data_IF_677877625422
#
_entry.id   IF_677877625422
#
_cell.length_a   1.000
_cell.length_b   1.000
_cell.length_c   1.000
_cell.angle_alpha   90.00
_cell.angle_beta   90.00
_cell.angle_gamma   90.00
#
_symmetry.space_group_name_H-M   'P 1'
#
loop_
_entity.id
_entity.type
_entity.pdbx_description
1 polymer ?
#
# COMPACT_ATOMS: atom_id res chain seq x y z
N UNK A 1 23.20 15.10 54.59
CA UNK A 1 21.91 14.77 53.89
C UNK A 1 22.49 14.37 52.25
N UNK A 2 22.71 12.86 51.93
CA UNK A 2 23.57 12.55 50.26
C UNK A 2 22.90 13.48 49.10
N UNK A 3 23.80 13.72 48.68
CA UNK A 3 23.37 14.54 46.98
C UNK A 3 23.12 13.27 46.33
N UNK A 4 22.22 12.86 45.22
CA UNK A 4 21.74 11.26 44.49
C UNK A 4 21.91 11.91 42.78
N UNK A 5 23.30 12.40 42.23
CA UNK A 5 23.39 12.59 40.92
C UNK A 5 22.69 11.06 40.19
N UNK A 6 21.81 11.49 39.46
CA UNK A 6 21.36 10.86 38.10
C UNK A 6 21.58 11.55 36.94
N UNK A 7 22.70 11.76 36.43
CA UNK A 7 22.74 12.36 34.73
C UNK A 7 23.37 11.02 34.12
N UNK A 8 21.75 10.46 33.47
CA UNK A 8 22.34 9.41 32.23
C UNK A 8 22.09 10.20 31.45
N UNK A 9 23.00 10.42 29.96
CA UNK A 9 22.35 11.02 28.16
C UNK A 9 21.98 10.19 28.03
N UNK A 10 20.60 10.67 27.68
CA UNK A 10 19.80 10.06 26.76
C UNK A 10 20.38 10.04 25.36
N UNK A 11 20.98 8.92 25.30
CA UNK A 11 21.79 8.63 23.76
C UNK A 11 20.35 8.70 22.39
N UNK A 12 20.28 9.63 21.79
CA UNK A 12 19.62 9.83 20.84
C UNK A 12 20.33 9.53 19.77
N UNK A 13 19.11 8.33 19.37
CA UNK A 13 19.25 7.52 18.28
C UNK A 13 19.35 8.38 17.12
N UNK A 14 20.76 8.16 15.98
CA UNK A 14 20.84 9.09 15.22
C UNK A 14 20.88 8.46 13.86
N UNK A 15 18.85 8.53 13.86
CA UNK A 15 18.15 7.97 13.00
C UNK A 15 18.54 8.85 11.48
N UNK A 16 20.04 8.36 10.54
CA UNK A 16 20.10 9.07 9.40
C UNK A 16 19.05 8.31 8.00
N UNK A 17 17.70 9.24 8.07
CA UNK A 17 16.97 8.51 6.63
C UNK A 17 17.70 8.38 5.30
N UNK A 18 18.25 8.07 4.80
CA UNK A 18 18.87 7.87 3.49
C UNK A 18 17.57 8.06 2.62
N UNK A 19 17.15 9.07 2.67
CA UNK A 19 16.36 9.60 0.78
C UNK A 19 17.46 9.84 -0.28
N UNK A 20 17.32 8.89 -0.92
CA UNK A 20 18.18 8.92 -1.97
C UNK A 20 17.82 9.81 -3.05
N UNK A 21 18.74 11.30 -3.27
CA UNK A 21 18.39 12.00 -3.93
C UNK A 21 19.17 11.86 -5.27
N UNK A 22 18.32 11.38 -6.48
CA UNK A 22 18.84 11.10 -7.93
C UNK A 22 18.50 12.16 -8.25
N UNK A 23 19.05 13.31 -8.86
CA UNK A 23 18.82 13.80 -10.05
C UNK A 23 19.27 13.90 -11.50
N UNK A 24 18.50 13.64 -12.33
CA UNK A 24 18.66 13.06 -13.56
C UNK A 24 18.65 14.19 -14.35
N UNK A 25 20.12 14.10 -14.78
CA UNK A 25 20.96 14.97 -15.79
C UNK A 25 20.99 14.55 -16.99
N UNK A 26 20.36 15.02 -18.14
CA UNK A 26 19.75 15.06 -19.17
C UNK A 26 21.10 14.63 -20.43
N UNK A 27 20.42 13.81 -21.24
CA UNK A 27 20.84 13.07 -22.69
C UNK A 27 22.05 14.06 -23.27
N UNK A 28 22.82 13.39 -23.23
CA UNK A 28 24.11 14.53 -24.71
C UNK A 28 24.79 13.54 -25.24
N UNK A 29 24.77 13.24 -26.78
CA UNK A 29 25.61 12.12 -27.43
C UNK A 29 26.96 12.26 -27.51
N UNK A 30 27.66 11.03 -27.98
CA UNK A 30 28.42 10.81 -28.83
C UNK A 30 30.56 11.70 -28.80
N UNK A 31 31.26 10.76 -28.11
CA UNK A 31 32.27 10.72 -27.77
C UNK A 31 33.13 9.68 -27.32
N UNK A 32 33.64 9.00 -27.87
CA UNK A 32 34.94 8.11 -27.57
C UNK A 32 36.60 9.31 -27.65
N UNK A 33 37.40 8.93 -27.00
CA UNK A 33 38.12 7.44 -26.56
C UNK A 33 39.47 7.26 -25.96
N UNK A 34 39.69 6.20 -25.25
CA UNK A 34 40.92 5.97 -24.65
C UNK A 34 40.76 5.08 -23.29
N UNK A 35 41.11 3.94 -23.36
CA UNK A 35 41.94 3.25 -21.83
C UNK A 35 42.67 3.58 -21.53
N UNK A 36 42.93 3.55 -20.00
CA UNK A 36 44.24 3.79 -19.06
C UNK A 36 43.97 2.33 -18.42
N UNK A 37 45.20 1.74 -18.29
CA UNK A 37 45.32 0.35 -17.39
C UNK A 37 46.77 0.64 -16.45
N UNK A 38 46.58 0.39 -15.32
CA UNK A 38 47.44 0.47 -14.19
C UNK A 38 47.38 -0.11 -12.93
N UNK A 39 47.94 -0.51 -12.10
CA UNK A 39 47.74 -2.15 -12.08
C UNK A 39 47.51 -2.85 -10.51
N UNK A 40 47.08 -3.86 -10.07
CA UNK A 40 46.91 -4.82 -9.08
C UNK A 40 47.76 -4.60 -8.13
N UNK A 41 47.72 -4.43 -7.08
CA UNK A 41 48.98 -5.38 -6.10
C UNK A 41 48.49 -5.94 -4.73
N UNK A 42 48.95 -7.31 -5.30
CA UNK A 42 49.36 -8.24 -4.21
C UNK A 42 48.89 -8.28 -2.52
N UNK A 43 48.41 -9.67 -2.49
CA UNK A 43 48.11 -9.71 -1.10
C UNK A 43 49.31 -10.31 -0.36
N UNK A 44 48.69 -10.04 0.87
CA UNK A 44 50.01 -10.88 1.98
C UNK A 44 49.02 -10.74 3.30
N UNK A 45 49.05 -12.24 3.80
CA UNK A 45 48.33 -12.52 5.07
C UNK A 45 49.42 -11.94 6.39
N UNK A 46 48.89 -11.97 8.00
CA UNK A 46 49.26 -12.96 8.46
C UNK A 46 48.48 -13.94 9.58
N UNK A 47 48.28 -15.17 9.54
CA UNK A 47 49.44 -15.84 10.89
C UNK A 47 48.09 -15.71 12.05
N UNK A 48 46.96 -16.48 12.24
CA UNK A 48 46.72 -17.64 12.85
C UNK A 48 47.83 -17.47 14.79
N UNK A 49 46.40 -17.76 15.79
CA UNK A 49 46.50 -17.15 16.80
C UNK A 49 46.19 -19.12 16.98
N UNK A 50 46.47 -19.96 18.10
CA UNK A 50 46.19 -20.71 18.58
C UNK A 50 45.40 -20.72 19.94
N UNK A 51 44.23 -20.73 20.59
CA UNK A 51 43.90 -21.29 22.00
C UNK A 51 42.67 -22.61 21.95
N UNK A 52 43.17 -23.81 21.41
CA UNK A 52 42.93 -24.35 22.68
C UNK A 52 41.31 -24.62 23.61
N UNK A 53 41.65 -26.63 23.62
CA UNK A 53 40.41 -26.90 23.67
C UNK A 53 40.08 -27.15 25.59
N UNK A 54 38.98 -27.12 25.79
CA UNK A 54 38.41 -27.25 27.35
C UNK A 54 37.41 -28.58 27.39
N UNK A 55 37.54 -29.78 27.21
CA UNK A 55 36.77 -30.71 27.46
C UNK A 55 35.63 -31.01 28.56
N UNK A 56 34.88 -30.76 28.80
CA UNK A 56 34.45 -31.95 30.04
C UNK A 56 32.92 -32.35 29.65
N UNK A 57 32.94 -33.60 29.65
CA UNK A 57 31.93 -34.65 29.84
C UNK A 57 31.19 -35.07 30.96
N UNK A 58 29.76 -35.51 30.94
CA UNK A 58 29.13 -35.25 32.06
C UNK A 58 29.17 -36.74 33.10
N UNK A 59 28.81 -36.82 34.40
CA UNK A 59 28.49 -37.77 35.29
C UNK A 59 26.52 -37.84 35.50
N UNK A 60 26.72 -39.11 35.29
CA UNK A 60 25.45 -39.45 36.48
C UNK A 60 25.61 -40.01 37.65
N UNK A 61 24.82 -40.54 38.42
CA UNK A 61 23.63 -41.05 38.33
C UNK A 61 22.80 -40.56 40.41
N UNK A 62 22.03 -41.38 40.79
CA UNK A 62 20.79 -43.00 40.46
C UNK A 62 19.32 -41.38 40.77
N UNK A 63 18.13 -42.46 40.17
CA UNK A 63 16.81 -42.49 40.24
C UNK A 63 16.77 -42.52 41.68
N UNK A 64 15.31 -41.78 41.74
CA UNK A 64 14.02 -42.65 42.45
C UNK A 64 13.00 -42.41 41.55
N UNK A 65 11.82 -43.33 41.40
CA UNK A 65 11.13 -43.36 40.47
C UNK A 65 9.52 -43.22 41.23
N UNK A 66 8.99 -42.86 40.44
CA UNK A 66 6.99 -43.21 40.73
C UNK A 66 6.36 -43.43 38.90
N UNK A 67 5.82 -44.36 38.49
CA UNK A 67 5.09 -44.28 37.42
C UNK A 67 3.55 -43.77 37.61
N UNK A 68 2.93 -43.03 36.91
CA UNK A 68 1.82 -43.66 36.43
C UNK A 68 1.14 -43.42 35.25
N UNK A 69 0.28 -44.04 34.36
CA UNK A 69 -0.42 -43.75 33.12
C UNK A 69 -0.56 -42.74 32.39
N UNK A 70 -0.41 -42.70 30.94
CA UNK A 70 -0.60 -41.41 30.13
C UNK A 70 -2.19 -41.50 29.70
N UNK A 71 -3.27 -40.57 30.01
CA UNK A 71 -4.56 -40.20 28.75
C UNK A 71 -4.38 -38.12 29.17
N UNK A 72 -4.63 -37.84 27.84
CA UNK A 72 -5.01 -36.50 27.52
C UNK A 72 -5.84 -35.66 28.49
N UNK A 73 -5.24 -34.22 29.04
CA UNK A 73 -5.94 -33.23 29.48
C UNK A 73 -6.63 -32.59 28.31
N UNK A 74 -7.58 -32.70 28.06
CA UNK A 74 -8.96 -31.58 27.66
C UNK A 74 -9.29 -31.01 28.30
N UNK A 75 -8.01 -29.42 28.50
CA UNK A 75 -9.04 -28.28 29.41
C UNK A 75 -8.11 -26.98 28.76
N UNK A 76 -8.50 -26.79 27.52
CA UNK A 76 -8.88 -25.12 27.09
C UNK A 76 -9.86 -24.29 27.75
N UNK A 77 -9.59 -23.76 29.05
CA UNK A 77 -10.72 -22.66 29.82
C UNK A 77 -10.52 -21.10 28.80
N UNK A 78 -11.53 -21.09 28.37
CA UNK A 78 -11.38 -19.60 27.54
C UNK A 78 -11.05 -18.63 29.11
N UNK A 79 -9.99 -17.66 28.26
CA UNK A 79 -9.40 -16.22 28.89
C UNK A 79 -10.86 -15.57 29.06
N UNK A 80 -11.56 -14.97 29.89
CA UNK A 80 -12.66 -14.01 30.15
C UNK A 80 -12.13 -12.91 30.06
N UNK A 81 -11.90 -12.35 28.95
CA UNK A 81 -11.45 -10.92 29.50
C UNK A 81 -12.98 -10.29 28.85
N UNK A 82 -13.08 -9.29 29.90
CA UNK A 82 -14.51 -8.55 29.99
C UNK A 82 -14.27 -7.24 28.89
N UNK A 83 -14.59 -7.71 27.79
CA UNK A 83 -14.30 -6.60 26.71
C UNK A 83 -15.20 -5.25 26.93
N UNK A 84 -14.80 -4.38 26.32
CA UNK A 84 -15.44 -3.27 26.57
C UNK A 84 -16.53 -2.76 25.78
N UNK A 85 -17.17 -1.59 26.31
CA UNK A 85 -18.28 -1.42 25.03
C UNK A 85 -18.04 -1.12 24.05
N UNK A 86 -16.58 -0.26 23.96
CA UNK A 86 -16.10 0.18 22.78
C UNK A 86 -15.41 -0.71 21.70
N UNK A 87 -15.06 -1.84 22.32
CA UNK A 87 -14.26 -3.05 21.68
C UNK A 87 -15.78 -3.80 21.34
N UNK A 88 -16.32 -3.89 22.13
CA UNK A 88 -17.52 -4.66 21.09
C UNK A 88 -18.19 -3.89 20.28
N UNK A 89 -18.39 -2.60 20.13
CA UNK A 89 -18.32 -1.25 19.23
C UNK A 89 -18.08 -1.38 18.10
N UNK A 90 -16.94 -1.86 18.50
CA UNK A 90 -15.78 -2.00 17.10
C UNK A 90 -15.88 -3.52 15.78
N UNK A 91 -16.39 -4.69 16.88
CA UNK A 91 -16.26 -5.78 16.58
C UNK A 91 -17.77 -5.83 15.98
N UNK A 92 -18.61 -4.98 16.52
CA UNK A 92 -20.46 -4.95 15.60
C UNK A 92 -20.46 -3.63 14.71
N UNK A 93 -19.30 -3.52 14.26
CA UNK A 93 -19.52 -2.06 13.30
C UNK A 93 -19.74 -2.87 12.09
N UNK A 94 -20.45 -3.23 11.48
CA UNK A 94 -21.01 -3.19 9.84
C UNK A 94 -20.01 -3.16 8.80
N UNK A 95 -19.36 -3.54 8.21
CA UNK A 95 -18.25 -3.02 6.95
C UNK A 95 -19.03 -2.24 5.66
N UNK A 96 -19.04 -1.34 5.56
CA UNK A 96 -19.03 -0.34 4.75
C UNK A 96 -18.52 -1.37 3.58
N UNK A 97 -19.55 -1.68 2.71
CA UNK A 97 -19.56 -2.79 1.48
C UNK A 97 -20.38 -1.75 0.24
N UNK A 98 -19.62 -0.66 -0.06
CA UNK A 98 -20.13 0.20 -0.71
C UNK A 98 -20.26 -0.33 -2.74
N UNK A 99 -19.09 -1.12 -2.77
CA UNK A 99 -18.84 -2.02 -4.18
C UNK A 99 -20.03 -2.85 -4.64
N UNK A 100 -20.59 -3.64 -3.29
CA UNK A 100 -22.26 -4.57 -3.45
C UNK A 100 -23.51 -4.19 -4.29
N UNK A 101 -23.33 -2.63 -4.32
CA UNK A 101 -24.25 -2.07 -5.16
C UNK A 101 -24.11 -1.68 -6.58
N UNK A 102 -22.85 -1.93 -6.83
CA UNK A 102 -22.32 -1.11 -7.98
C UNK A 102 -22.34 -2.73 -8.97
N UNK A 103 -22.59 -2.55 -10.44
CA UNK A 103 -23.00 -3.31 -11.30
C UNK A 103 -22.01 -4.21 -11.60
N UNK A 104 -21.72 -5.61 -11.88
CA UNK A 104 -20.68 -6.66 -11.87
C UNK A 104 -20.09 -6.25 -13.38
N UNK A 105 -20.39 -5.91 -14.52
CA UNK A 105 -20.42 -5.49 -15.94
C UNK A 105 -19.25 -4.08 -15.48
N UNK A 106 -19.02 -3.57 -14.61
CA UNK A 106 -18.73 -2.05 -14.21
C UNK A 106 -16.82 -2.49 -14.51
N UNK A 107 -16.42 -1.98 -15.31
CA UNK A 107 -14.82 -2.08 -14.97
C UNK A 107 -14.24 -0.97 -14.02
N UNK A 108 -13.21 -1.50 -13.42
CA UNK A 108 -12.86 -1.18 -11.69
C UNK A 108 -12.19 0.19 -12.03
N UNK A 109 -11.48 0.28 -13.62
CA UNK A 109 -11.18 1.60 -13.58
C UNK A 109 -12.33 2.84 -13.73
N UNK A 110 -13.21 2.38 -14.04
CA UNK A 110 -14.51 3.45 -13.72
C UNK A 110 -15.04 4.02 -12.40
N UNK A 111 -14.05 3.22 -11.77
CA UNK A 111 -14.60 3.36 -9.88
C UNK A 111 -14.13 4.56 -9.29
N UNK A 112 -14.71 4.93 -8.28
CA UNK A 112 -13.55 6.12 -7.69
C UNK A 112 -13.28 5.96 -6.33
N UNK A 113 -12.21 5.22 -6.34
CA UNK A 113 -11.69 4.08 -5.03
C UNK A 113 -10.73 5.14 -4.64
N UNK A 114 -11.44 5.13 -2.59
CA UNK A 114 -10.95 5.91 -1.70
C UNK A 114 -9.63 4.68 -1.49
N UNK A 115 -8.33 5.50 -1.27
CA UNK A 115 -6.98 4.79 -1.19
C UNK A 115 -6.59 5.41 0.19
N UNK A 116 -5.17 4.76 0.20
CA UNK A 116 -4.57 5.37 1.98
C UNK A 116 -3.28 4.82 1.46
N UNK A 117 -2.32 6.15 1.49
CA UNK A 117 -1.27 6.63 1.53
C UNK A 117 -0.48 5.87 2.31
N UNK A 118 0.45 5.12 2.17
CA UNK A 118 1.52 4.20 3.52
C UNK A 118 0.55 3.54 4.09
N UNK A 119 -0.42 2.99 4.00
CA UNK A 119 -1.50 2.74 4.53
C UNK A 119 -1.03 1.64 5.87
N UNK A 120 -0.38 0.86 6.12
CA UNK A 120 0.38 0.80 7.15
C UNK A 120 1.31 1.58 8.44
N UNK A 121 1.42 2.97 8.10
CA UNK A 121 2.32 3.49 9.13
C UNK A 121 1.61 4.25 9.92
N UNK A 122 0.94 3.80 10.94
CA UNK A 122 0.43 4.04 12.45
C UNK A 122 2.28 4.11 13.64
N UNK A 123 3.36 5.08 12.88
CA UNK A 123 3.74 5.65 13.77
C UNK A 123 3.46 6.08 14.48
N UNK A 124 3.78 6.32 16.33
CA UNK A 124 4.13 7.47 17.25
C UNK A 124 5.31 8.12 16.76
N UNK A 125 6.10 8.34 15.65
CA UNK A 125 7.05 9.43 14.87
C UNK A 125 6.29 9.98 14.04
N UNK A 126 6.12 11.18 14.69
CA UNK A 126 5.32 12.46 13.39
C UNK A 126 6.11 12.24 12.24
N UNK A 127 6.87 11.83 11.93
CA UNK A 127 7.35 12.31 10.60
C UNK A 127 7.00 10.94 9.38
N UNK A 128 6.86 9.93 10.25
CA UNK A 128 6.56 8.91 9.84
C UNK A 128 5.01 8.23 9.95
N UNK A 129 4.18 8.91 10.45
CA UNK A 129 3.08 8.79 10.55
C UNK A 129 2.01 9.86 9.48
N UNK A 130 1.72 8.54 8.54
CA UNK A 130 0.10 8.81 7.09
C UNK A 130 -1.01 8.62 7.85
N UNK A 131 -1.13 7.42 8.67
CA UNK A 131 -2.34 6.80 9.10
C UNK A 131 -2.22 6.86 10.43
N UNK A 132 -3.89 6.98 11.14
CA UNK A 132 -3.76 6.79 12.76
C UNK A 132 -5.23 5.02 12.31
N UNK A 133 -5.39 4.55 11.49
CA UNK A 133 -6.37 3.43 11.49
C UNK A 133 -5.82 2.73 11.30
N UNK A 134 -6.11 1.51 11.71
CA UNK A 134 -5.14 -0.13 11.06
C UNK A 134 -5.90 -0.52 9.19
N UNK A 135 -5.45 -1.34 8.99
CA UNK A 135 -5.74 -1.71 7.57
C UNK A 135 -7.66 -2.18 7.76
N UNK A 136 -7.76 -2.97 8.63
CA UNK A 136 -9.04 -3.56 9.20
C UNK A 136 -10.30 -2.13 9.48
N UNK A 137 -9.25 -1.06 9.80
CA UNK A 137 -10.16 0.30 10.38
C UNK A 137 -10.53 0.96 9.25
N UNK A 138 -9.45 0.73 8.11
CA UNK A 138 -9.56 1.76 7.04
C UNK A 138 -10.66 1.09 5.75
N UNK A 139 -10.59 -0.23 5.81
CA UNK A 139 -11.04 -1.34 4.78
C UNK A 139 -12.72 -1.32 5.80
N UNK A 140 -13.33 -1.12 7.00
CA UNK A 140 -14.27 -0.97 7.46
C UNK A 140 -15.05 0.43 7.14
N UNK A 141 -14.14 1.65 7.46
CA UNK A 141 -14.56 3.05 6.63
C UNK A 141 -14.73 3.42 5.47
N UNK A 142 -14.53 2.01 4.18
CA UNK A 142 -14.61 2.13 2.65
C UNK A 142 -13.60 2.11 2.58
N UNK A 143 -11.94 2.38 2.63
CA UNK A 143 -10.93 2.53 1.70
C UNK A 143 -11.08 1.08 0.87
N UNK A 144 -10.51 1.33 -0.02
CA UNK A 144 -10.65 -0.19 -1.33
C UNK A 144 -8.68 0.21 -2.40
N UNK A 145 -8.23 0.97 -1.91
CA UNK A 145 -6.82 0.75 -2.51
C UNK A 145 -5.96 1.28 -1.29
N UNK A 146 -4.95 0.50 -1.09
CA UNK A 146 -3.68 0.20 0.35
C UNK A 146 -2.61 0.29 -0.51
N UNK A 147 -1.73 1.41 -0.69
CA UNK A 147 -0.09 1.49 -1.04
C UNK A 147 0.92 0.76 0.37
N UNK A 148 1.16 -0.31 0.24
CA UNK A 148 2.43 -0.90 0.78
C UNK A 148 3.71 -1.06 0.45
N UNK A 149 4.52 -0.29 1.53
CA UNK A 149 6.09 -0.08 1.55
C UNK A 149 6.83 -1.70 2.16
N UNK A 150 7.03 -2.37 1.44
CA UNK A 150 7.78 -3.43 1.82
C UNK A 150 8.96 -3.87 1.74
N UNK A 151 9.79 -4.07 2.41
CA UNK A 151 11.27 -4.66 2.49
C UNK A 151 11.30 -6.60 2.77
N UNK A 152 12.24 -6.94 2.02
CA UNK A 152 12.46 -8.45 2.06
C UNK A 152 13.55 -8.46 3.27
N UNK A 153 13.36 -9.90 3.94
CA UNK A 153 14.16 -10.30 5.24
C UNK A 153 14.94 -11.46 4.33
N UNK A 154 15.54 -11.81 5.41
CA UNK A 154 16.97 -12.66 4.58
C UNK A 154 16.45 -14.54 4.92
N UNK A 155 15.01 -14.64 4.79
CA UNK A 155 14.21 -15.16 5.33
C UNK A 155 13.17 -15.65 4.09
N UNK A 156 12.94 -14.51 2.85
CA UNK A 156 12.16 -14.07 2.06
C UNK A 156 10.43 -13.64 3.13
N UNK A 157 10.81 -13.74 4.34
CA UNK A 157 9.28 -13.02 4.25
C UNK A 157 8.97 -11.13 4.42
N UNK A 158 8.14 -10.73 3.79
CA UNK A 158 8.06 -9.42 3.33
C UNK A 158 7.50 -8.62 4.35
N UNK A 159 8.20 -7.67 5.10
CA UNK A 159 7.75 -6.62 6.05
C UNK A 159 7.26 -5.66 5.99
N UNK A 160 6.43 -4.36 6.48
CA UNK A 160 5.79 -2.87 6.11
C UNK A 160 7.22 -2.21 6.74
N UNK A 161 7.17 -1.43 5.69
CA UNK A 161 8.19 0.01 6.11
C UNK A 161 7.66 1.51 5.51
N UNK A 162 8.67 2.29 6.09
CA UNK A 162 8.02 3.75 5.70
C UNK A 162 9.71 4.32 5.94
N UNK A 163 9.51 4.77 4.50
CA UNK A 163 11.46 5.74 4.63
C UNK A 163 12.46 4.88 5.01
N UNK A 164 12.32 3.74 4.83
CA UNK A 164 13.40 2.46 5.95
C UNK A 164 13.45 2.35 7.30
N UNK A 165 11.94 3.10 8.11
CA UNK A 165 11.77 2.73 9.49
C UNK A 165 10.73 1.43 9.41
N UNK A 166 11.02 0.49 9.81
CA UNK A 166 9.86 -0.96 10.75
C UNK A 166 8.96 -0.58 11.13
N UNK A 167 7.59 -0.72 10.19
CA UNK A 167 6.40 -0.36 10.89
C UNK A 167 5.92 -1.26 11.50
N UNK A 168 5.21 -1.42 13.17
CA UNK A 168 4.48 -2.18 13.54
C UNK A 168 4.27 -1.39 14.96
N UNK A 169 4.35 -3.06 15.93
CA UNK A 169 3.93 -2.53 17.39
C UNK A 169 5.26 -2.55 17.92
N UNK A 170 5.50 -2.19 19.19
CA UNK A 170 6.87 -2.21 20.17
C UNK A 170 7.57 -3.70 19.99
N UNK A 171 8.33 -4.20 19.82
CA UNK A 171 9.28 -4.95 19.01
C UNK A 171 9.26 -5.96 18.78
N UNK A 172 7.60 -6.01 17.60
CA UNK A 172 7.41 -6.75 17.13
C UNK A 172 6.83 -5.95 15.39
N UNK A 173 7.69 -6.14 13.68
CA UNK A 173 7.60 -5.79 12.94
C UNK A 173 6.13 -6.24 12.37
N UNK A 174 5.61 -5.48 11.24
CA UNK A 174 4.30 -5.92 10.54
C UNK A 174 4.56 -6.53 9.54
N UNK A 175 4.27 -7.92 9.24
CA UNK A 175 4.58 -8.84 8.39
C UNK A 175 3.20 -8.66 7.22
N UNK A 176 3.85 -8.70 5.96
CA UNK A 176 2.83 -8.70 5.10
C UNK A 176 1.67 -9.59 4.97
N UNK A 177 2.38 -10.82 5.77
CA UNK A 177 0.48 -11.88 6.05
C UNK A 177 -0.44 -11.42 6.65
N UNK A 178 -0.37 -10.89 7.86
CA UNK A 178 -0.48 -9.97 8.69
C UNK A 178 -1.39 -9.17 8.44
N UNK A 179 -1.14 -8.18 6.84
CA UNK A 179 -1.95 -7.20 6.69
C UNK A 179 -2.74 -7.59 5.85
N UNK A 180 -2.85 -8.69 5.22
CA UNK A 180 -3.37 -9.57 3.78
C UNK A 180 -4.67 -9.88 4.93
N UNK A 181 -3.92 -10.66 6.42
CA UNK A 181 -5.28 -11.72 6.70
C UNK A 181 -6.47 -10.42 7.03
N UNK A 182 -6.30 -8.96 7.55
CA UNK A 182 -7.20 -8.45 7.72
C UNK A 182 -8.39 -7.93 6.10
N UNK A 183 -7.37 -7.88 5.22
CA UNK A 183 -7.64 -7.48 4.01
C UNK A 183 -8.94 -9.25 3.50
N UNK A 184 -8.47 -10.70 3.69
CA UNK A 184 -9.35 -11.62 3.92
C UNK A 184 -10.35 -11.36 4.39
N UNK A 185 -10.09 -11.32 5.81
CA UNK A 185 -11.43 -10.85 6.79
C UNK A 185 -12.77 -10.21 6.31
N UNK A 186 -11.94 -9.39 5.99
CA UNK A 186 -12.74 -7.98 5.19
C UNK A 186 -13.49 -8.72 4.26
N UNK A 187 -13.13 -9.70 2.81
CA UNK A 187 -13.72 -10.12 1.72
C UNK A 187 -15.10 -10.64 2.56
N UNK A 188 -14.49 -11.87 3.50
CA UNK A 188 -15.32 -12.54 4.18
C UNK A 188 -16.46 -11.99 4.36
N UNK A 189 -16.46 -11.12 5.53
CA UNK A 189 -17.22 -10.08 6.23
C UNK A 189 -17.90 -9.53 5.12
N UNK A 190 -17.72 -8.98 4.27
CA UNK A 190 -18.34 -8.59 2.76
C UNK A 190 -19.25 -9.32 2.29
N UNK A 191 -19.59 -10.50 2.14
CA UNK A 191 -19.86 -11.78 1.82
C UNK A 191 -19.37 -11.94 0.20
N UNK A 192 -18.16 -11.58 0.29
CA UNK A 192 -16.84 -11.10 -0.51
C UNK A 192 -17.32 -10.90 -2.10
N UNK A 193 -18.38 -9.15 -1.57
CA UNK A 193 -19.08 -8.01 -2.71
C UNK A 193 -17.72 -7.10 -3.01
N UNK A 194 -16.91 -6.94 -2.72
CA UNK A 194 -15.95 -6.22 -2.84
C UNK A 194 -14.64 -6.85 -3.56
N UNK A 195 -13.61 -5.83 -3.50
CA UNK A 195 -12.68 -5.96 -4.15
C UNK A 195 -11.27 -4.89 -4.01
N UNK A 196 -9.97 -5.37 -3.65
CA UNK A 196 -9.35 -4.43 -3.01
C UNK A 196 -8.30 -4.10 -4.07
N UNK A 197 -7.88 -3.22 -4.10
CA UNK A 197 -6.46 -2.85 -5.07
C UNK A 197 -5.46 -2.71 -3.88
N UNK A 198 -3.90 -3.91 -4.42
CA UNK A 198 -2.86 -3.15 -3.69
C UNK A 198 -2.00 -3.27 -4.46
N UNK A 199 -1.44 -1.98 -3.89
CA UNK A 199 -0.43 -1.70 -4.47
C UNK A 199 0.84 -1.62 -3.59
N UNK A 200 1.87 -1.94 -4.44
CA UNK A 200 3.25 -3.05 -3.45
C UNK A 200 4.66 -2.21 -4.15
N UNK A 201 5.53 -1.35 -3.25
CA UNK A 201 6.67 -0.66 -3.66
C UNK A 201 8.09 -1.78 -2.78
N UNK A 202 8.79 -1.61 -3.62
CA UNK A 202 10.20 -1.82 -2.54
C UNK A 202 10.78 -0.60 -1.91
N UNK A 203 11.12 -0.21 -0.29
CA UNK A 203 11.11 0.07 0.39
C UNK A 203 12.55 0.13 0.31
N UNK A 204 13.11 -1.13 0.33
CA UNK A 204 14.77 -1.33 0.17
C UNK A 204 15.46 -0.30 -0.63
N UNK A 205 16.03 0.77 -0.63
CA UNK A 205 17.35 1.34 -1.92
C UNK A 205 18.35 0.37 -2.36
N UNK A 206 18.84 -0.90 -1.39
CA UNK A 206 19.99 -2.00 -1.54
C UNK A 206 18.58 -3.12 -2.66
N UNK A 207 17.80 -3.18 -2.21
CA UNK A 207 17.37 -4.23 -3.53
C UNK A 207 17.08 -3.70 -4.67
N UNK A 208 16.37 -2.56 -4.63
CA UNK A 208 16.25 -1.77 -5.72
C UNK A 208 17.42 -1.24 -6.82
N UNK A 209 18.67 -0.93 -5.77
CA UNK A 209 20.20 -0.89 -6.73
C UNK A 209 20.44 -1.73 -7.37
N UNK A 210 20.26 -3.17 -7.10
CA UNK A 210 20.98 -4.42 -7.96
C UNK A 210 19.84 -4.85 -8.95
N UNK A 211 20.46 -6.05 -9.91
CA UNK A 211 19.16 -6.44 -10.83
C UNK A 211 19.09 -7.97 -9.92
N UNK A 212 19.91 -8.20 -9.05
CA UNK A 212 20.13 -9.13 -8.21
C UNK A 212 18.74 -9.03 -6.94
N UNK A 213 18.94 -7.86 -5.98
CA UNK A 213 18.05 -7.45 -5.17
C UNK A 213 16.48 -7.22 -5.67
N UNK A 214 16.55 -6.53 -7.04
CA UNK A 214 15.00 -6.53 -7.72
C UNK A 214 14.73 -7.93 -7.58
N UNK A 215 14.98 -8.54 -8.14
CA UNK A 215 14.69 -9.78 -8.52
C UNK A 215 14.22 -10.77 -7.23
N UNK A 216 15.29 -10.87 -6.12
CA UNK A 216 14.78 -11.59 -5.18
C UNK A 216 13.62 -10.90 -4.56
N UNK A 217 13.22 -9.94 -4.58
CA UNK A 217 12.25 -8.64 -4.34
C UNK A 217 10.75 -9.69 -5.23
N UNK A 218 10.77 -9.60 -6.50
CA UNK A 218 10.22 -9.67 -6.91
C UNK A 218 9.88 -11.74 -6.63
N UNK A 219 10.64 -12.27 -6.73
CA UNK A 219 10.09 -13.47 -6.15
C UNK A 219 9.77 -13.58 -4.57
N UNK A 220 10.37 -13.16 -3.47
CA UNK A 220 9.72 -13.02 -3.03
C UNK A 220 7.76 -12.27 -2.57
N UNK A 221 7.49 -11.50 -3.55
CA UNK A 221 6.29 -11.06 -3.63
C UNK A 221 5.37 -12.41 -4.22
N UNK A 222 5.88 -12.74 -5.54
CA UNK A 222 5.20 -14.21 -6.02
C UNK A 222 5.44 -15.32 -5.19
N UNK A 223 6.19 -15.76 -4.29
CA UNK A 223 6.40 -16.66 -3.38
C UNK A 223 5.45 -16.42 -2.60
N UNK A 224 5.06 -15.19 -2.16
CA UNK A 224 4.03 -14.65 -1.10
C UNK A 224 2.19 -14.85 -1.47
N UNK A 225 2.39 -14.80 -3.00
CA UNK A 225 1.29 -15.09 -3.80
C UNK A 225 0.67 -16.47 -3.72
N UNK A 226 1.87 -17.13 -4.49
CA UNK A 226 1.78 -18.64 -4.64
C UNK A 226 1.57 -19.40 -3.46
N UNK A 227 1.61 -18.92 -2.17
CA UNK A 227 1.60 -19.29 -1.16
C UNK A 227 0.41 -18.99 -0.38
N UNK A 228 -0.62 -18.34 -1.22
CA UNK A 228 -1.78 -17.59 -0.61
C UNK A 228 -2.96 -18.91 -0.76
N UNK A 229 -3.46 -19.11 0.58
CA UNK A 229 -4.52 -20.64 0.29
C UNK A 229 -5.52 -19.48 -0.67
N UNK A 230 -5.58 -20.83 -1.69
CA UNK A 230 -6.97 -20.46 -2.51
C UNK A 230 -8.37 -20.63 -1.56
N UNK A 231 -9.75 -19.97 -2.40
CA UNK A 231 -10.97 -19.94 -1.15
C UNK A 231 -11.19 -21.11 -1.20
N UNK A 232 -11.81 -21.22 0.31
CA UNK A 232 -12.23 -22.79 0.58
C UNK A 232 -13.54 -22.96 0.54
N UNK A 233 -14.18 -24.00 1.32
CA UNK A 233 -15.24 -24.82 0.73
C UNK A 233 -16.47 -23.67 1.43
N UNK A 234 -16.98 -23.05 0.16
CA UNK A 234 -18.25 -22.17 0.63
C UNK A 234 -17.84 -20.84 0.49
N UNK A 235 -16.54 -20.68 0.66
CA UNK A 235 -16.15 -19.11 0.20
C UNK A 235 -15.46 -18.61 -1.30
N UNK A 236 -15.70 -17.47 -1.15
CA UNK A 236 -14.73 -16.73 -2.22
C UNK A 236 -15.27 -16.32 -3.73
N UNK A 237 -16.62 -15.59 -3.39
CA UNK A 237 -17.75 -15.04 -4.13
C UNK A 237 -18.94 -15.50 -4.30
N UNK A 238 -20.17 -14.74 -5.24
CA UNK A 238 -20.87 -15.37 -5.69
C UNK A 238 -20.42 -16.27 -6.83
N UNK A 239 -21.54 -17.38 -7.50
CA UNK A 239 -20.81 -18.25 -8.19
C UNK A 239 -20.36 -18.16 -10.11
N UNK A 240 -19.62 -16.38 -10.05
CA UNK A 240 -19.87 -16.25 -11.31
C UNK A 240 -18.47 -16.53 -11.97
N UNK A 241 -17.89 -16.22 -13.03
CA UNK A 241 -16.59 -16.95 -13.69
C UNK A 241 -15.54 -16.53 -12.70
N UNK A 242 -15.14 -17.79 -12.44
CA UNK A 242 -13.56 -17.50 -11.78
C UNK A 242 -13.96 -17.13 -10.21
N UNK A 243 -14.86 -17.07 -9.91
CA UNK A 243 -15.66 -16.96 -8.05
C UNK A 243 -15.71 -18.05 -7.76
N UNK A 244 -16.07 -18.37 -5.95
CA UNK A 244 -15.98 -19.22 -5.26
C UNK A 244 -15.37 -20.19 -4.68
N UNK A 245 -16.24 -21.43 -4.03
CA UNK A 245 -14.68 -22.41 -3.76
C UNK A 245 -13.40 -23.16 -4.81
N UNK A 246 -12.09 -22.99 -4.19
CA UNK A 246 -11.09 -23.07 -4.75
C UNK A 246 -10.81 -22.27 -6.22
N UNK A 247 -11.39 -20.66 -6.05
CA UNK A 247 -10.84 -19.67 -6.76
C UNK A 247 -9.87 -18.75 -5.84
N UNK A 248 -8.95 -18.14 -6.64
CA UNK A 248 -7.77 -17.63 -6.58
C UNK A 248 -8.24 -16.33 -5.44
N UNK A 249 -7.15 -15.66 -4.21
CA UNK A 249 -7.50 -14.60 -3.85
C UNK A 249 -6.99 -13.29 -4.42
N UNK A 250 -6.13 -13.77 -5.54
CA UNK A 250 -5.31 -12.67 -6.03
C UNK A 250 -6.22 -12.59 -7.89
N UNK A 251 -5.91 -11.04 -8.57
CA UNK A 251 -6.43 -11.07 -9.89
C UNK A 251 -4.97 -10.45 -10.24
N UNK A 252 -3.72 -11.51 -11.26
CA UNK A 252 -3.29 -11.04 -11.62
C UNK A 252 -2.41 -11.40 -13.09
N UNK A 253 -3.84 -10.77 -13.91
CA UNK A 253 -3.58 -10.23 -14.93
C UNK A 253 -3.52 -9.34 -15.08
N UNK A 254 -2.98 -8.82 -16.86
CA UNK A 254 -2.39 -6.98 -16.68
C UNK A 254 -3.52 -6.50 -17.71
N UNK A 255 -4.60 -7.08 -17.56
CA UNK A 255 -5.76 -6.41 -18.71
C UNK A 255 -6.64 -5.64 -17.46
N UNK A 256 -7.55 -4.91 -17.56
CA UNK A 256 -8.47 -4.25 -16.84
C UNK A 256 -9.67 -4.96 -16.52
N UNK A 257 -9.63 -5.36 -15.41
CA UNK A 257 -10.88 -5.94 -14.84
C UNK A 257 -12.35 -5.41 -15.04
N UNK A 258 -13.34 -6.36 -15.18
CA UNK A 258 -14.21 -5.61 -14.63
C UNK A 258 -14.95 -6.06 -13.15
N UNK A 259 -15.53 -5.82 -12.28
CA UNK A 259 -15.70 -5.61 -10.64
C UNK A 259 -15.98 -7.18 -10.46
N UNK A 260 -17.25 -7.79 -11.04
CA UNK A 260 -18.06 -8.97 -11.04
C UNK A 260 -16.46 -10.21 -11.23
N UNK A 261 -15.24 -9.81 -11.89
CA UNK A 261 -14.51 -10.97 -12.25
C UNK A 261 -13.52 -10.68 -11.29
N UNK A 262 -13.32 -9.18 -10.20
CA UNK A 262 -12.18 -9.30 -8.94
C UNK A 262 -13.01 -9.30 -7.76
N UNK A 263 -14.70 -9.42 -7.65
CA UNK A 263 -15.00 -9.84 -6.29
C UNK A 263 -14.34 -10.80 -5.78
N UNK A 264 -14.10 -10.74 -4.13
CA UNK A 264 -13.38 -11.29 -3.17
C UNK A 264 -12.45 -11.66 -3.62
N UNK A 265 -11.72 -10.90 -4.58
CA UNK A 265 -10.19 -10.61 -5.01
C UNK A 265 -9.81 -9.44 -4.80
N UNK A 266 -8.08 -9.74 -4.78
CA UNK A 266 -7.29 -8.38 -4.69
C UNK A 266 -6.34 -7.88 -6.09
N UNK A 267 -6.32 -6.81 -6.47
CA UNK A 267 -5.89 -6.62 -7.42
C UNK A 267 -4.42 -6.03 -7.60
N UNK A 268 -3.61 -6.77 -7.81
CA UNK A 268 -2.25 -6.20 -7.76
C UNK A 268 -1.48 -5.24 -8.32
N UNK A 269 -1.10 -3.90 -7.86
CA UNK A 269 -0.07 -2.94 -8.92
C UNK A 269 0.80 -3.32 -7.67
N UNK A 270 2.16 -3.20 -9.36
CA UNK A 270 3.62 -3.50 -8.74
C UNK A 270 3.95 -2.32 -9.10
N UNK A 271 5.05 -1.89 -7.74
CA UNK A 271 5.78 -0.63 -8.38
C UNK A 271 7.24 -1.30 -8.37
N UNK A 272 7.73 -2.20 -8.39
CA UNK A 272 8.77 -3.14 -8.92
C UNK A 272 8.54 -3.93 -10.04
N UNK A 273 10.38 -3.88 -11.05
CA UNK A 273 9.80 -4.32 -12.28
C UNK A 273 10.24 -6.53 -11.92
N UNK A 274 9.80 -6.50 -13.11
CA UNK A 274 10.29 -7.92 -13.31
C UNK A 274 11.37 -7.75 -14.31
N UNK A 275 12.43 -8.83 -13.81
CA UNK A 275 14.01 -9.09 -14.53
C UNK A 275 13.56 -9.87 -15.84
N UNK A 276 14.25 -9.29 -16.76
CA UNK A 276 13.66 -9.90 -18.30
C UNK A 276 14.57 -12.07 -18.19
N UNK A 277 13.41 -12.67 -19.00
CA UNK A 277 13.49 -14.00 -18.35
C UNK A 277 12.95 -14.65 -17.69
N UNK A 278 12.02 -14.03 -16.96
CA UNK A 278 11.06 -14.88 -15.87
C UNK A 278 10.05 -15.62 -16.73
N UNK A 279 9.93 -16.53 -16.61
CA UNK A 279 9.04 -17.84 -16.67
C UNK A 279 8.03 -17.82 -15.76
N UNK A 280 7.07 -17.15 -15.66
CA UNK A 280 5.93 -17.27 -14.83
C UNK A 280 5.34 -18.54 -15.23
N UNK A 281 5.89 -19.44 -14.22
CA UNK A 281 4.79 -21.16 -14.12
C UNK A 281 3.14 -21.05 -14.33
N UNK A 282 2.85 -21.44 -15.67
CA UNK A 282 1.35 -21.12 -16.20
C UNK A 282 -0.06 -22.03 -15.12
N UNK A 283 -0.24 -21.19 -13.93
CA UNK A 283 -1.22 -21.60 -13.57
C UNK A 283 -1.75 -20.54 -12.96
N UNK A 284 -2.08 -19.76 -13.39
CA UNK A 284 -3.32 -18.37 -13.38
C UNK A 284 -4.23 -18.50 -14.75
N UNK A 285 -4.07 -19.65 -15.63
CA UNK A 285 -4.63 -19.48 -17.13
C UNK A 285 -5.40 -20.78 -17.30
N UNK A 286 -6.31 -21.49 -16.32
CA UNK A 286 -7.11 -22.61 -16.64
C UNK A 286 -8.15 -22.17 -16.95
N UNK A 287 -8.79 -21.83 -18.49
CA UNK A 287 -9.76 -21.89 -18.85
C UNK A 287 -10.06 -21.84 -20.48
N UNK A 288 -10.07 -23.17 -21.03
CA UNK A 288 -9.85 -23.75 -22.37
C UNK A 288 -8.01 -23.98 -22.70
N UNK A 289 -8.17 -25.03 -24.08
CA UNK A 289 -7.02 -25.77 -24.06
C UNK A 289 -6.20 -25.36 -25.32
N UNK A 290 -4.54 -24.47 -25.18
CA UNK A 290 -3.49 -25.09 -26.14
C UNK A 290 -2.56 -24.58 -25.81
N UNK A 291 -1.43 -25.22 -25.91
CA UNK A 291 -0.41 -25.37 -25.58
C UNK A 291 0.69 -25.01 -26.52
N UNK A 292 0.89 -23.42 -26.09
CA UNK A 292 1.98 -22.65 -26.37
C UNK A 292 2.57 -22.16 -25.30
N UNK A 293 4.11 -21.75 -25.03
CA UNK A 293 4.89 -21.43 -23.81
C UNK A 293 5.11 -19.97 -23.95
N UNK A 294 4.08 -19.48 -23.47
CA UNK A 294 3.93 -18.06 -23.10
C UNK A 294 4.69 -17.12 -22.34
N UNK A 295 6.15 -16.93 -22.69
CA UNK A 295 7.13 -15.66 -22.42
C UNK A 295 6.54 -14.71 -21.81
N UNK A 296 5.94 -14.65 -20.74
CA UNK A 296 5.27 -13.81 -20.26
C UNK A 296 6.17 -12.84 -19.52
N UNK A 297 7.01 -12.01 -19.98
CA UNK A 297 7.76 -10.98 -19.96
C UNK A 297 7.11 -9.80 -18.91
N UNK A 298 5.60 -10.14 -19.14
CA UNK A 298 4.92 -9.02 -18.18
C UNK A 298 4.69 -9.36 -16.50
N UNK A 299 4.99 -10.43 -16.12
CA UNK A 299 5.03 -10.76 -14.66
C UNK A 299 3.60 -10.47 -14.02
N UNK A 300 3.41 -10.37 -12.82
CA UNK A 300 2.60 -10.70 -12.03
C UNK A 300 1.93 -9.34 -11.93
N UNK A 301 0.29 -9.75 -12.39
CA UNK A 301 -0.23 -7.84 -11.96
C UNK A 301 0.64 -6.97 -13.24
N UNK A 302 -0.34 -5.43 -12.67
CA UNK A 302 -0.54 -4.08 -13.29
C UNK A 302 1.16 -3.82 -13.27
N UNK A 303 1.80 -3.78 -14.10
CA UNK A 303 3.18 -2.77 -14.09
C UNK A 303 3.30 -1.94 -14.31
N UNK A 304 3.99 -0.93 -12.87
CA UNK A 304 3.59 0.42 -12.57
C UNK A 304 5.39 0.64 -12.31
N UNK A 305 6.07 0.14 -12.33
CA UNK A 305 7.33 -0.12 -11.99
C UNK A 305 8.62 1.27 -12.72
N UNK A 306 7.43 1.41 -14.12
CA UNK A 306 8.34 2.84 -14.61
C UNK A 306 7.64 4.54 -13.89
N UNK A 307 7.82 3.70 -12.99
CA UNK A 307 6.86 5.52 -11.38
C UNK A 307 8.09 6.36 -11.82
N UNK A 308 7.78 7.78 -11.81
CA UNK A 308 8.26 8.97 -12.43
C UNK A 308 8.40 9.51 -10.91
N UNK A 309 9.28 9.58 -10.41
CA UNK A 309 9.31 10.10 -8.66
C UNK A 309 9.35 11.47 -8.83
N UNK A 310 8.14 12.17 -7.65
CA UNK A 310 8.27 13.26 -7.22
C UNK A 310 7.27 14.03 -8.95
N UNK A 311 6.52 13.52 -9.10
CA UNK A 311 6.12 14.37 -10.79
C UNK A 311 4.50 14.26 -10.57
N UNK A 312 3.96 15.76 -10.92
CA UNK A 312 2.90 16.23 -11.36
C UNK A 312 1.98 15.66 -11.80
N UNK A 313 2.03 15.10 -12.70
CA UNK A 313 1.51 14.62 -13.70
C UNK A 313 2.51 13.51 -14.91
N UNK A 314 1.86 12.15 -14.83
CA UNK A 314 2.87 11.17 -15.72
C UNK A 314 2.20 10.09 -16.13
N UNK A 315 2.43 9.24 -17.35
CA UNK A 315 2.21 8.57 -17.81
C UNK A 315 2.71 7.21 -18.34
N UNK A 316 2.16 6.03 -16.98
CA UNK A 316 2.71 4.64 -17.75
C UNK A 316 2.12 3.74 -18.50
N UNK A 317 2.71 3.68 -19.65
CA UNK A 317 2.16 2.58 -20.82
C UNK A 317 2.42 1.39 -20.25
N UNK A 318 1.00 0.40 -20.29
CA UNK A 318 1.40 -1.27 -19.92
C UNK A 318 0.66 -1.42 -21.58
N UNK A 319 1.10 -2.93 -21.56
CA UNK A 319 1.13 -3.39 -22.84
C UNK A 319 -1.11 -3.69 -23.16
N UNK A 320 -1.39 -3.63 -21.80
CA UNK A 320 -3.01 -3.98 -22.22
C UNK A 320 -3.71 -2.40 -21.66
N UNK A 321 -3.19 -1.62 -20.59
CA UNK A 321 -3.88 -0.28 -20.21
C UNK A 321 -2.94 0.53 -19.87
N UNK A 322 -3.57 2.05 -19.92
CA UNK A 322 -2.80 3.35 -19.66
C UNK A 322 -3.30 3.23 -18.02
N UNK A 323 -1.87 3.95 -17.83
CA UNK A 323 -2.38 4.67 -15.92
C UNK A 323 -1.67 6.46 -16.11
N UNK A 324 -2.36 7.13 -15.97
CA UNK A 324 -2.06 8.30 -15.53
C UNK A 324 -2.23 8.61 -14.46
N UNK A 325 -1.18 9.43 -13.63
CA UNK A 325 -0.67 9.39 -12.34
C UNK A 325 -0.10 11.13 -11.74
N UNK A 326 -0.40 11.26 -10.49
CA UNK A 326 -0.12 12.45 -9.78
C UNK A 326 0.24 12.16 -8.40
N UNK A 327 1.96 12.26 -9.08
CA UNK A 327 2.68 11.51 -7.39
C UNK A 327 4.10 13.16 -7.47
N UNK A 328 3.33 14.09 -6.72
CA UNK A 328 3.94 15.20 -6.33
C UNK A 328 4.32 15.41 -5.12
N UNK A 329 5.11 14.27 -4.25
CA UNK A 329 5.05 14.60 -2.42
C UNK A 329 5.96 14.81 -2.26
N UNK A 330 7.04 15.31 -2.57
CA UNK A 330 8.44 16.02 -2.04
C UNK A 330 8.61 17.32 -1.61
N UNK A 331 8.21 18.36 -1.04
CA UNK A 331 8.40 19.66 -1.56
C UNK A 331 9.64 20.15 -1.01
N UNK A 332 10.94 20.42 -1.79
CA UNK A 332 12.25 20.01 -0.93
C UNK A 332 12.89 21.88 -0.51
N UNK A 333 11.86 22.71 -0.76
CA UNK A 333 12.21 24.19 -0.71
C UNK A 333 11.19 24.52 0.71
N UNK A 334 11.60 25.53 1.53
CA UNK A 334 10.90 25.80 2.73
C UNK A 334 9.70 26.59 2.22
N UNK A 335 8.54 25.97 2.25
CA UNK A 335 7.42 26.72 1.53
C UNK A 335 6.68 26.57 2.98
N UNK A 336 5.18 27.94 2.77
CA UNK A 336 4.89 28.13 3.48
C UNK A 336 3.30 27.01 3.51
N UNK A 337 2.73 26.77 4.83
CA UNK A 337 1.68 25.51 4.44
C UNK A 337 0.51 26.61 3.64
N UNK A 338 0.10 27.06 3.47
CA UNK A 338 -1.03 27.67 2.81
C UNK A 338 -0.44 27.00 1.19
N UNK A 339 0.30 27.54 0.73
CA UNK A 339 1.05 27.66 -0.75
C UNK A 339 1.05 26.29 -0.62
N UNK A 340 1.54 25.41 0.17
CA UNK A 340 2.05 23.86 -0.20
C UNK A 340 0.60 23.30 -0.39
N UNK A 341 0.07 23.71 0.42
CA UNK A 341 -2.16 22.68 0.30
C UNK A 341 -2.47 23.04 -1.00
N UNK A 342 -1.95 24.73 -1.21
CA UNK A 342 -2.46 25.10 -2.66
C UNK A 342 -1.79 24.42 -3.91
N UNK A 343 -0.92 24.65 -3.45
CA UNK A 343 0.28 23.53 -4.65
C UNK A 343 -0.14 22.28 -5.03
N UNK A 344 -0.39 21.73 -3.95
CA UNK A 344 -0.68 19.83 -4.04
C UNK A 344 -2.26 20.09 -4.50
N UNK A 345 -3.26 20.45 -3.96
CA UNK A 345 -4.74 20.61 -3.89
C UNK A 345 -4.08 20.62 -5.92
N UNK A 346 -3.99 22.37 -6.01
CA UNK A 346 -4.58 22.02 -7.76
C UNK A 346 -3.26 20.74 -8.15
N UNK A 347 -2.56 20.14 -8.42
CA UNK A 347 -1.83 19.00 -8.77
C UNK A 347 -3.07 17.96 -9.11
N UNK A 348 -3.33 17.93 -7.85
CA UNK A 348 -4.83 16.82 -7.36
C UNK A 348 -5.88 16.63 -8.23
N UNK A 349 -6.48 18.35 -8.57
CA UNK A 349 -7.68 18.64 -8.87
C UNK A 349 -7.67 18.53 -10.39
N UNK A 350 -6.52 19.07 -11.02
CA UNK A 350 -5.64 19.02 -12.28
C UNK A 350 -6.05 17.45 -13.07
N UNK A 351 -5.48 16.76 -12.25
CA UNK A 351 -5.40 15.21 -12.59
C UNK A 351 -7.39 14.50 -12.94
N UNK A 352 -7.59 14.93 -11.44
CA UNK A 352 -9.24 15.03 -11.40
C UNK A 352 -10.14 15.34 -11.80
N UNK A 353 -10.06 16.54 -12.44
CA UNK A 353 -10.47 16.99 -13.36
C UNK A 353 -10.95 16.42 -15.24
N UNK A 354 -9.45 15.59 -14.97
CA UNK A 354 -9.66 15.40 -16.56
C UNK A 354 -9.95 13.38 -16.63
N UNK A 355 -10.12 13.17 -15.40
CA UNK A 355 -10.51 12.10 -15.23
C UNK A 355 -12.70 12.22 -15.17
N UNK A 356 -13.03 13.54 -14.58
CA UNK A 356 -14.20 13.82 -14.69
C UNK A 356 -14.57 14.27 -16.58
N UNK A 357 -13.84 14.91 -16.71
CA UNK A 357 -13.82 14.92 -18.61
C UNK A 357 -13.98 13.77 -19.18
N UNK A 358 -13.11 12.93 -18.90
CA UNK A 358 -12.85 11.69 -19.95
C UNK A 358 -14.28 10.73 -19.52
N UNK A 359 -14.45 11.08 -18.52
CA UNK A 359 -16.01 10.21 -18.48
C UNK A 359 -17.07 10.99 -18.95
N UNK A 360 -17.29 12.39 -18.55
CA UNK A 360 -18.62 12.86 -19.29
C UNK A 360 -18.62 13.16 -20.80
N UNK A 361 -17.53 12.66 -21.65
CA UNK A 361 -16.96 12.54 -23.03
C UNK A 361 -17.38 11.31 -23.76
N UNK A 362 -17.32 10.28 -22.91
CA UNK A 362 -17.76 9.20 -22.81
C UNK A 362 -19.28 8.59 -24.07
N UNK A 363 -20.12 9.59 -23.62
CA UNK A 363 -21.72 9.27 -24.42
C UNK A 363 -21.45 10.49 -25.73
N UNK A 364 -20.64 11.45 -26.12
CA UNK A 364 -20.26 11.90 -27.17
C UNK A 364 -19.14 11.40 -28.38
N UNK A 365 -18.65 10.47 -28.47
CA UNK A 365 -17.84 10.31 -28.89
C UNK A 365 -17.72 8.47 -29.36
N UNK A 366 -17.94 8.81 -31.03
CA UNK A 366 -18.10 7.45 -31.84
C UNK A 366 -16.81 6.40 -31.12
N UNK A 367 -16.99 5.36 -31.30
CA UNK A 367 -16.10 4.48 -30.61
C UNK A 367 -14.77 4.21 -31.32
N UNK A 368 -14.18 4.82 -31.52
CA UNK A 368 -12.43 5.26 -31.72
C UNK A 368 -11.09 5.17 -31.28
N UNK A 369 -11.59 5.45 -30.10
CA UNK A 369 -10.52 5.40 -29.27
C UNK A 369 -10.68 4.77 -27.88
N UNK A 370 -10.05 3.44 -27.88
CA UNK A 370 -10.08 2.50 -26.32
C UNK A 370 -8.80 2.97 -25.77
N UNK A 371 -8.48 4.43 -25.20
CA UNK A 371 -7.64 4.84 -24.32
C UNK A 371 -8.44 5.01 -22.79
N UNK A 372 -9.23 4.45 -22.08
CA UNK A 372 -9.77 4.31 -21.17
C UNK A 372 -8.86 3.91 -19.91
N UNK A 373 -8.33 5.50 -19.45
CA UNK A 373 -7.20 5.47 -18.71
C UNK A 373 -7.43 4.81 -17.10
N UNK A 374 -6.70 4.20 -16.26
CA UNK A 374 -6.34 4.06 -14.87
C UNK A 374 -5.94 5.81 -14.29
N UNK A 375 -6.67 6.23 -13.52
CA UNK A 375 -6.33 7.42 -12.61
C UNK A 375 -6.05 7.23 -11.93
N UNK A 376 -4.52 7.82 -10.94
CA UNK A 376 -3.93 7.63 -9.85
C UNK A 376 -3.94 9.11 -9.38
N UNK A 377 -4.01 9.17 -7.97
CA UNK A 377 -4.15 10.35 -7.60
C UNK A 377 -3.47 10.32 -6.26
N UNK A 378 -2.11 11.02 -5.65
CA UNK A 378 -2.19 11.00 -4.03
C UNK A 378 -1.95 12.47 -3.36
N UNK A 379 -3.30 12.48 -2.91
CA UNK A 379 -3.13 13.93 -1.61
C UNK A 379 -2.64 13.75 -0.93
N UNK A 380 -1.12 13.15 -0.55
CA UNK A 380 -0.69 12.89 0.32
C UNK A 380 0.66 13.76 -0.01
N UNK A 381 1.73 14.76 0.97
CA UNK A 381 2.89 15.53 0.16
C UNK A 381 4.02 15.63 1.91
N UNK A 382 4.54 15.55 1.54
CA UNK A 382 5.74 16.36 2.80
C UNK A 382 6.56 17.19 2.36
N UNK A 383 7.10 18.05 3.72
CA UNK A 383 7.79 19.18 3.37
C UNK A 383 9.14 18.69 3.70
N UNK A 384 10.68 19.36 2.74
CA UNK A 384 11.67 18.49 3.91
C UNK A 384 11.87 18.80 5.10
N UNK A 385 12.03 18.07 5.81
CA UNK A 385 12.23 18.30 7.38
C UNK A 385 13.72 18.33 8.27
N UNK A 386 14.41 17.55 6.90
CA UNK A 386 15.64 17.86 8.02
C UNK A 386 17.15 18.57 7.29
N UNK A 387 16.52 19.50 5.95
CA UNK A 387 17.26 20.41 5.54
C UNK A 387 17.66 22.05 5.85
N UNK A 388 16.19 21.74 5.89
CA UNK A 388 15.80 23.71 5.94
C UNK A 388 14.75 23.92 7.17
N UNK A 389 14.41 22.97 8.31
CA UNK A 389 13.56 22.93 9.37
C UNK A 389 12.39 22.77 8.82
N UNK A 390 11.60 21.66 9.13
CA UNK A 390 10.07 21.59 8.83
C UNK A 390 9.18 22.79 9.21
N UNK A 391 7.95 23.15 8.16
CA UNK A 391 6.89 23.94 8.14
C UNK A 391 5.63 22.88 8.48
N UNK A 392 5.17 21.89 7.96
CA UNK A 392 4.22 21.12 7.38
C UNK A 392 4.81 19.68 7.39
N UNK A 393 4.09 18.82 8.49
CA UNK A 393 3.94 17.02 8.35
C UNK A 393 3.21 16.82 7.67
N UNK A 394 2.81 15.58 7.52
CA UNK A 394 1.76 14.95 6.21
C UNK A 394 0.62 15.59 7.12
N UNK A 395 0.51 15.19 8.14
CA UNK A 395 -0.90 15.48 8.86
C UNK A 395 -1.42 16.68 8.91
N UNK A 396 -0.38 17.91 8.96
CA UNK A 396 -0.87 19.56 8.99
C UNK A 396 -0.94 19.61 7.33
N UNK A 397 -0.58 18.75 6.60
CA UNK A 397 -0.94 19.05 5.07
C UNK A 397 -2.25 18.27 4.30
N UNK A 398 -2.39 17.20 4.93
CA UNK A 398 -3.50 16.57 4.44
C UNK A 398 -5.01 16.99 5.43
N UNK A 399 -4.51 17.07 7.05
CA UNK A 399 -5.86 17.58 7.75
C UNK A 399 -6.06 18.94 7.63
N UNK A 400 -4.99 20.11 7.86
CA UNK A 400 -4.64 21.16 8.07
C UNK A 400 -4.06 21.61 9.46
N UNK A 401 -3.83 22.78 9.60
CA UNK A 401 -3.13 22.98 10.93
C UNK A 401 -3.18 24.85 11.62
N UNK A 402 -2.78 25.16 12.50
CA UNK A 402 -2.74 26.77 13.09
C UNK A 402 -1.65 27.13 12.53
N UNK A 403 -1.48 27.92 11.92
CA UNK A 403 -0.49 29.15 11.29
C UNK A 403 -0.26 30.48 12.12
N UNK A 404 0.59 31.12 11.69
CA UNK A 404 1.02 32.70 12.66
C UNK A 404 0.33 32.74 13.81
N UNK A 405 -0.18 33.60 13.97
CA UNK A 405 -1.54 33.90 15.38
C UNK A 405 -2.14 33.63 15.34
N UNK A 406 -2.63 31.79 15.32
CA UNK A 406 -3.74 31.32 15.43
C UNK A 406 -4.49 31.20 14.42
N UNK A 407 -4.21 31.49 13.19
CA UNK A 407 -5.09 31.44 11.61
C UNK A 407 -5.15 30.10 11.27
N UNK A 408 -6.50 29.57 11.27
CA UNK A 408 -6.73 27.99 10.88
C UNK A 408 -6.43 27.90 9.61
N UNK A 409 -5.94 27.39 9.18
CA UNK A 409 -5.29 26.57 7.55
C UNK A 409 -5.48 25.29 7.16
N UNK A 410 -6.64 25.34 6.49
CA UNK A 410 -7.52 23.89 5.96
C UNK A 410 -6.28 23.01 5.29
N UNK A 411 -6.26 21.95 5.47
CA UNK A 411 -5.46 20.97 4.37
C UNK A 411 -6.06 20.35 3.00
N UNK A 412 -4.84 19.68 2.27
CA UNK A 412 -5.39 19.21 0.63
C UNK A 412 -6.94 18.55 1.28
N UNK A 413 -7.24 17.50 2.32
CA UNK A 413 -8.31 16.10 2.13
C UNK A 413 -9.58 17.65 2.23
N UNK A 414 -9.61 18.72 2.75
CA UNK A 414 -11.07 19.76 2.55
C UNK A 414 -10.94 20.49 1.64
N UNK A 415 -9.55 20.59 0.79
CA UNK A 415 -9.37 21.33 -0.63
C UNK A 415 -9.85 20.60 -1.05
N UNK A 416 -9.87 19.05 -1.36
CA UNK A 416 -10.55 17.88 -2.39
C UNK A 416 -11.81 17.25 -1.87
N UNK A 417 -12.42 17.69 -1.09
CA UNK A 417 -13.53 17.01 -0.62
C UNK A 417 -14.38 18.64 -0.89
N UNK A 418 -14.49 19.73 -1.37
CA UNK A 418 -14.93 21.03 -1.50
C UNK A 418 -14.55 20.97 -3.16
N UNK A 419 -13.45 20.93 -3.63
CA UNK A 419 -13.78 20.20 -5.10
C UNK A 419 -14.52 19.30 -5.60
N UNK A 420 -14.99 18.17 -5.22
CA UNK A 420 -15.90 17.04 -5.34
C UNK A 420 -17.08 17.44 -5.12
N UNK A 421 -17.38 17.95 -4.17
CA UNK A 421 -18.86 18.35 -3.90
C UNK A 421 -19.33 19.69 -4.34
N UNK A 422 -18.24 20.45 -5.33
CA UNK A 422 -18.43 21.88 -6.57
C UNK A 422 -18.66 21.20 -8.40
N UNK A 423 -17.43 20.05 -7.94
CA UNK A 423 -18.02 20.01 -9.50
C UNK A 423 -17.85 18.58 -10.05
N UNK A 424 -17.95 17.28 -9.01
CA UNK A 424 -18.85 16.08 -9.35
C UNK A 424 -19.60 15.48 -7.82
N UNK A 425 -20.92 16.92 -7.82
CA UNK A 425 -21.77 16.47 -6.28
C UNK A 425 -22.56 15.05 -6.68
N UNK A 426 -22.99 14.26 -5.83
CA UNK A 426 -23.96 13.10 -5.96
C UNK A 426 -25.19 13.43 -6.78
N UNK A 427 -25.77 12.37 -7.29
CA UNK A 427 -26.88 13.01 -8.16
C UNK A 427 -26.81 12.31 -9.72
N UNK A 428 -25.53 12.33 -9.90
CA UNK A 428 -25.13 11.96 -11.09
C UNK A 428 -23.50 11.25 -11.17
N UNK A 429 -23.18 9.58 -11.78
CA UNK A 429 -22.00 9.58 -11.68
C UNK A 429 -21.03 10.00 -11.85
N UNK A 430 -20.07 10.04 -11.56
CA UNK A 430 -18.22 10.60 -11.62
C UNK A 430 -17.38 9.61 -11.96
N UNK A 431 -16.59 9.63 -12.46
CA UNK A 431 -15.44 8.88 -12.05
C UNK A 431 -14.29 9.93 -11.80
N UNK A 432 -13.66 9.10 -10.52
CA UNK A 432 -12.45 10.57 -10.08
C UNK A 432 -11.41 9.35 -10.34
N UNK A 433 -11.11 8.01 -10.02
CA UNK A 433 -10.18 7.46 -10.06
C UNK A 433 -10.03 6.71 -8.83
N UNK A 434 -8.74 6.36 -8.59
CA UNK A 434 -7.66 5.98 -7.44
C UNK A 434 -7.26 6.98 -6.25
N UNK A 435 -7.92 7.65 -5.30
CA UNK A 435 -7.44 8.80 -4.29
C UNK A 435 -6.97 8.20 -3.19
N UNK A 436 -5.22 8.00 -3.18
CA UNK A 436 -4.63 7.64 -1.96
C UNK A 436 -4.44 8.63 -0.75
N UNK A 437 -5.03 8.99 0.41
CA UNK A 437 -4.77 9.87 1.24
C UNK A 437 -4.06 9.88 2.38
N UNK A 438 -3.47 10.63 2.73
CA UNK A 438 -3.04 10.59 4.32
C UNK A 438 -4.46 10.92 5.03
N UNK A 439 -4.52 10.01 6.38
CA UNK A 439 -5.00 9.98 7.19
C UNK A 439 -6.66 10.48 6.34
N UNK A 440 -6.90 9.11 5.75
CA UNK A 440 -7.94 9.18 4.84
C UNK A 440 -9.48 9.44 5.78
N UNK A 441 -10.12 9.29 6.95
CA UNK A 441 -11.05 9.55 7.66
C UNK A 441 -10.97 11.12 8.36
N UNK A 442 -9.96 11.66 8.65
CA UNK A 442 -9.55 12.86 8.61
C UNK A 442 -9.06 14.41 7.81
N UNK A 443 -9.76 15.70 8.23
CA UNK A 443 -10.69 16.00 9.42
C UNK A 443 -12.25 15.21 9.26
N UNK A 444 -12.82 14.67 9.90
CA UNK A 444 -14.04 14.28 9.91
C UNK A 444 -14.98 14.80 9.06
N UNK A 445 -15.63 15.92 9.56
CA UNK A 445 -16.00 16.94 8.92
C UNK A 445 -16.13 17.37 6.98
N UNK A 446 -14.70 17.44 6.45
CA UNK A 446 -14.60 17.48 5.32
C UNK A 446 -15.47 16.38 4.83
N UNK A 447 -15.26 14.70 4.97
CA UNK A 447 -15.91 13.71 4.53
C UNK A 447 -15.42 13.44 3.31
N UNK A 448 -14.48 13.42 2.83
CA UNK A 448 -13.62 13.40 1.77
C UNK A 448 -13.63 11.83 0.97
N UNK A 449 -13.73 10.72 2.09
CA UNK A 449 -13.68 9.45 2.25
C UNK A 449 -14.85 8.84 1.19
N UNK A 450 -16.14 9.27 2.16
CA UNK A 450 -17.27 9.50 1.94
C UNK A 450 -18.24 10.17 0.56
N UNK A 451 -17.24 11.15 0.20
CA UNK A 451 -17.17 11.60 -1.15
C UNK A 451 -16.57 11.22 -2.17
N UNK A 452 -15.61 10.99 -2.20
CA UNK A 452 -15.36 9.97 -3.10
C UNK A 452 -16.21 8.98 -3.45
N UNK A 453 -16.64 8.25 -2.45
CA UNK A 453 -17.67 6.63 -2.45
C UNK A 453 -18.62 7.71 -3.78
N UNK A 454 -19.12 8.62 -3.01
CA UNK A 454 -20.79 9.03 -3.20
C UNK A 454 -20.77 9.06 -5.02
N UNK A 455 -19.62 9.72 -5.50
CA UNK A 455 -19.62 9.50 -6.79
C UNK A 455 -19.42 8.53 -7.99
N UNK A 456 -19.44 7.42 -7.18
CA UNK A 456 -19.89 6.06 -7.91
C UNK A 456 -21.63 5.50 -8.27
N UNK A 457 -22.18 6.29 -8.00
CA UNK A 457 -23.61 6.30 -7.96
C UNK A 457 -24.52 7.30 -8.44
N UNK A 458 -25.87 6.86 -9.53
CA UNK A 458 -26.48 8.09 -9.93
C UNK A 458 -27.69 8.72 -9.75
N UNK A 459 -27.86 8.35 -8.52
CA UNK A 459 -28.58 9.18 -7.59
C UNK A 459 -28.33 9.29 -5.83
N UNK A 460 -29.21 10.73 -5.61
CA UNK A 460 -28.62 10.73 -4.29
C UNK A 460 -29.12 10.15 -3.23
N UNK A 461 -30.33 9.11 -3.11
CA UNK A 461 -30.89 8.28 -2.95
C UNK A 461 -29.32 7.56 -2.49
N UNK A 462 -29.45 6.83 -3.74
CA UNK A 462 -28.25 5.29 -3.90
C UNK A 462 -27.14 5.76 -3.00
N UNK A 463 -26.47 7.03 -2.90
CA UNK A 463 -25.23 7.60 -2.20
C UNK A 463 -25.60 7.35 -0.70
N UNK A 464 -26.84 7.96 -0.52
CA UNK A 464 -27.52 8.16 1.08
C UNK A 464 -27.56 6.48 1.75
N UNK A 465 -28.15 5.81 1.12
CA UNK A 465 -28.38 4.61 1.13
C UNK A 465 -26.70 3.48 1.50
N UNK A 466 -26.03 4.08 0.96
CA UNK A 466 -24.31 3.72 0.65
C UNK A 466 -23.94 4.30 2.08
N UNK A 467 -23.48 4.89 2.16
CA UNK A 467 -22.93 5.97 3.16
C UNK A 467 -23.82 5.51 4.65
N UNK A 468 -24.74 5.52 4.33
CA UNK A 468 -26.02 5.62 5.60
C UNK A 468 -26.15 6.93 6.09
N UNK A 469 -27.27 6.82 6.93
CA UNK A 469 -27.36 8.38 7.85
C UNK A 469 -26.78 8.05 8.38
N UNK A 470 -25.13 8.29 8.89
CA UNK A 470 -24.54 8.95 9.91
C UNK A 470 -25.24 10.16 10.82
N UNK A 471 -26.11 9.95 11.38
CA UNK A 471 -27.25 11.13 11.68
C UNK A 471 -26.33 11.41 13.74
#
# INVERSE_FOLDING_TARGET
>A
MSELDIEEPIKFLNIQLHFSNHQTTPVITNGSPKRLCVPRRTCRSPEVFRAQEAHHQPQQQPSQGCGTSVEPASHLQPYNAHLTSEQLRKIHQEPNAWMARIPDDRPVNHLSIPGTHDSCARSQVIYVQTQTQTVAEQLLAGVRALDLRLRRHRNGQLFCYHGGVPLGSFGRQLALSTVMADVWTFMIRTGFTETVLVSIDNDDSADRGSAEGRHAFYEAVDDFIRQTPRWGKGEGGRAGVGGGEGSSRWYLASQTPTLGQVRGKVILLRRFPAEKGHSTSPLAVQGDSSSEDIDTTEGIGFDLSAWVNNSPDFIIQTPHAEFRIQDRWKYSERIHLADLVESKSDFVKNLMDQAIRQERERGLLVATQPHDSWFIHFTSAVGEPFKHGEIATARSIAVGDFVGWGKWQPGVNIAIAQFIKQYAPPGQRQRLGVVFMDFAVLPKDAGLLDSIIATNFDSIEEAALVLGERA
#
